data_IF_115526687426
#
_entry.id   IF_115526687426
#
_cell.length_a   1.000
_cell.length_b   1.000
_cell.length_c   1.000
_cell.angle_alpha   90.00
_cell.angle_beta   90.00
_cell.angle_gamma   90.00
#
_symmetry.space_group_name_H-M   'P 1'
#
loop_
_entity.id
_entity.type
_entity.pdbx_description
1 polymer ?
#
# COMPACT_ATOMS: atom_id res chain seq x y z
N UNK A 1 -51.27 -41.86 -23.36
CA UNK A 1 -50.82 -42.20 -22.13
C UNK A 1 -49.70 -42.71 -22.67
N UNK A 2 -48.37 -41.93 -23.07
CA UNK A 2 -46.99 -42.30 -23.75
C UNK A 2 -46.06 -41.60 -23.98
N UNK A 3 -44.75 -41.04 -23.36
CA UNK A 3 -44.47 -39.76 -23.39
C UNK A 3 -43.20 -40.59 -23.87
N UNK A 4 -42.32 -39.77 -25.07
CA UNK A 4 -41.06 -40.20 -26.04
C UNK A 4 -39.78 -40.16 -25.02
N UNK A 5 -39.00 -40.72 -25.13
CA UNK A 5 -37.57 -40.92 -24.18
C UNK A 5 -36.32 -39.66 -24.90
N UNK A 6 -36.11 -39.00 -23.43
CA UNK A 6 -35.35 -38.06 -23.26
C UNK A 6 -33.84 -38.17 -24.60
N UNK A 7 -33.80 -36.75 -24.87
CA UNK A 7 -32.54 -36.66 -25.82
C UNK A 7 -31.38 -36.44 -24.95
N UNK A 8 -30.11 -36.12 -25.59
CA UNK A 8 -28.92 -36.37 -24.55
C UNK A 8 -28.42 -35.53 -23.78
N UNK A 9 -28.14 -35.25 -22.24
CA UNK A 9 -27.89 -34.36 -21.42
C UNK A 9 -27.07 -33.16 -22.36
N UNK A 10 -27.54 -31.63 -22.43
CA UNK A 10 -26.62 -30.88 -23.10
C UNK A 10 -25.33 -30.61 -22.59
N UNK A 11 -24.29 -30.22 -23.71
CA UNK A 11 -22.93 -30.23 -22.84
C UNK A 11 -23.05 -28.89 -21.91
N UNK A 12 -22.71 -29.33 -20.88
CA UNK A 12 -22.44 -27.61 -20.33
C UNK A 12 -21.46 -27.00 -20.69
N UNK A 13 -21.75 -25.44 -20.62
CA UNK A 13 -21.17 -24.23 -21.49
C UNK A 13 -19.59 -24.85 -20.89
N UNK A 14 -18.51 -24.61 -21.28
CA UNK A 14 -17.48 -24.54 -20.45
C UNK A 14 -17.15 -22.60 -20.14
N UNK A 15 -17.00 -22.49 -19.30
CA UNK A 15 -16.79 -20.98 -18.94
C UNK A 15 -14.95 -21.17 -19.04
N UNK A 16 -15.10 -20.71 -20.33
CA UNK A 16 -13.40 -19.58 -20.26
C UNK A 16 -13.07 -18.98 -19.35
N UNK A 17 -11.95 -19.19 -18.68
CA UNK A 17 -11.92 -18.69 -17.55
C UNK A 17 -10.45 -17.31 -18.37
N UNK A 18 -10.81 -16.45 -18.86
CA UNK A 18 -9.36 -15.57 -19.13
C UNK A 18 -9.51 -14.58 -18.13
N UNK A 19 -8.30 -15.91 -17.63
CA UNK A 19 -7.38 -15.11 -16.55
C UNK A 19 -6.47 -14.13 -17.51
N UNK A 20 -6.88 -13.16 -17.75
CA UNK A 20 -5.35 -11.99 -17.73
C UNK A 20 -4.60 -12.38 -16.60
N UNK A 21 -3.31 -12.87 -16.61
CA UNK A 21 -2.44 -13.22 -15.41
C UNK A 21 -2.12 -11.70 -14.99
N UNK A 22 -2.17 -11.80 -13.23
CA UNK A 22 -1.83 -10.36 -12.71
C UNK A 22 -0.50 -10.01 -13.22
N UNK A 23 0.46 -11.01 -13.23
CA UNK A 23 1.45 -10.66 -13.78
C UNK A 23 1.58 -9.89 -15.36
N UNK A 24 0.68 -10.30 -16.02
CA UNK A 24 0.71 -9.27 -17.46
C UNK A 24 -0.13 -8.06 -17.51
N UNK A 25 -0.28 -7.80 -16.15
CA UNK A 25 -0.91 -6.52 -16.04
C UNK A 25 0.55 -5.60 -15.77
N UNK A 26 0.48 -4.28 -16.72
CA UNK A 26 1.87 -3.41 -16.57
C UNK A 26 1.63 -2.38 -15.46
N UNK A 27 0.83 -1.84 -15.40
CA UNK A 27 0.01 -1.01 -14.43
C UNK A 27 0.32 -1.43 -12.90
N UNK A 28 -0.19 -2.59 -12.80
CA UNK A 28 0.33 -3.34 -11.72
C UNK A 28 1.73 -4.01 -10.87
N UNK A 29 2.59 -3.90 -12.08
CA UNK A 29 4.10 -4.17 -12.45
C UNK A 29 4.59 -2.98 -11.89
N UNK A 30 4.06 -1.93 -12.34
CA UNK A 30 4.85 -0.37 -12.05
C UNK A 30 4.73 0.21 -10.91
N UNK A 31 3.60 0.05 -10.02
CA UNK A 31 3.29 0.07 -8.61
C UNK A 31 4.06 -1.11 -7.71
N UNK A 32 4.23 -2.10 -8.24
CA UNK A 32 5.01 -3.02 -7.60
C UNK A 32 6.65 -2.08 -7.64
N UNK A 33 6.96 -2.14 -8.65
CA UNK A 33 8.27 -1.48 -8.81
C UNK A 33 8.62 -0.14 -7.99
N UNK A 34 7.43 0.83 -7.81
CA UNK A 34 7.51 2.09 -7.14
C UNK A 34 7.67 1.52 -5.75
N UNK A 35 6.58 0.87 -5.24
CA UNK A 35 6.55 0.52 -4.20
C UNK A 35 7.80 -0.15 -3.58
N UNK A 36 8.63 -0.91 -4.07
CA UNK A 36 9.95 -1.31 -4.05
C UNK A 36 11.05 -0.32 -3.46
N UNK A 37 11.06 0.56 -4.77
CA UNK A 37 11.90 1.83 -5.20
C UNK A 37 11.73 3.20 -3.65
N UNK A 38 10.17 3.03 -3.22
CA UNK A 38 9.78 3.64 -2.29
C UNK A 38 10.29 3.38 -0.89
N UNK A 39 9.82 2.21 -0.49
CA UNK A 39 10.62 1.60 0.77
C UNK A 39 12.05 1.35 0.55
N UNK A 40 12.58 1.62 -0.58
CA UNK A 40 14.53 1.49 -0.69
C UNK A 40 14.82 3.27 -0.16
N UNK A 41 13.90 3.89 -1.06
CA UNK A 41 14.39 5.84 -0.36
C UNK A 41 14.09 5.65 0.65
N UNK A 42 13.13 5.40 1.12
CA UNK A 42 12.67 5.42 2.84
C UNK A 42 13.65 4.91 3.87
N UNK A 43 14.12 3.74 3.84
CA UNK A 43 15.08 2.36 4.37
C UNK A 43 16.36 3.42 4.36
N UNK A 44 16.84 4.04 2.80
CA UNK A 44 18.35 5.07 2.75
C UNK A 44 18.31 6.16 3.68
N UNK A 45 17.17 6.97 3.64
CA UNK A 45 16.89 8.25 4.10
C UNK A 45 17.28 8.26 5.53
N UNK A 46 16.29 6.64 6.54
CA UNK A 46 15.89 6.63 7.30
C UNK A 46 18.21 6.28 7.99
N UNK A 47 18.42 5.54 7.09
CA UNK A 47 19.87 5.40 7.67
C UNK A 47 20.32 6.33 7.38
N UNK A 48 20.71 7.26 6.70
CA UNK A 48 21.61 8.49 6.34
C UNK A 48 21.17 9.46 7.84
N UNK A 49 20.01 9.59 8.20
CA UNK A 49 19.45 10.46 9.84
C UNK A 49 19.61 9.58 10.56
N UNK A 50 19.94 8.42 10.97
CA UNK A 50 21.00 7.54 11.91
C UNK A 50 22.26 7.56 12.05
N UNK A 51 22.62 7.52 10.60
CA UNK A 51 24.11 7.87 10.75
C UNK A 51 24.22 9.00 11.29
N UNK A 52 24.02 10.45 10.73
CA UNK A 52 23.91 11.65 11.36
C UNK A 52 23.54 12.23 12.71
N UNK A 53 22.94 11.29 13.30
CA UNK A 53 22.76 11.00 15.05
C UNK A 53 23.75 10.35 15.43
N UNK A 54 24.55 9.11 15.00
CA UNK A 54 25.24 8.59 15.87
C UNK A 54 26.51 9.19 15.30
N UNK A 55 27.08 10.26 14.37
CA UNK A 55 28.28 11.11 14.38
C UNK A 55 28.14 12.36 15.67
N UNK A 56 27.10 12.50 16.18
CA UNK A 56 26.52 13.53 17.33
C UNK A 56 26.11 14.94 16.79
N UNK A 57 25.21 14.48 15.56
CA UNK A 57 24.05 15.64 14.71
C UNK A 57 22.93 15.74 15.31
N UNK A 58 21.64 16.31 15.58
CA UNK A 58 20.37 16.44 16.19
C UNK A 58 19.65 15.81 14.88
N UNK A 59 18.71 15.70 15.23
CA UNK A 59 17.21 15.51 14.65
C UNK A 59 16.34 16.58 14.23
N UNK A 60 16.77 16.77 12.76
CA UNK A 60 15.75 18.28 12.08
C UNK A 60 14.15 18.34 11.48
N UNK A 61 13.76 19.37 11.29
CA UNK A 61 12.42 19.40 10.59
C UNK A 61 12.47 18.54 9.51
N UNK A 62 14.08 17.60 8.79
CA UNK A 62 13.41 17.06 7.77
C UNK A 62 12.97 15.46 8.12
N UNK A 63 13.36 15.26 9.49
CA UNK A 63 12.13 13.99 10.36
C UNK A 63 10.66 14.77 9.73
N UNK A 64 10.27 15.34 9.04
CA UNK A 64 8.86 15.97 8.55
C UNK A 64 8.82 15.51 7.23
N UNK A 65 9.42 15.36 6.85
CA UNK A 65 9.80 14.69 5.31
C UNK A 65 9.86 13.63 4.96
N UNK A 66 9.92 12.89 5.95
CA UNK A 66 10.70 11.14 6.23
C UNK A 66 9.14 10.72 6.50
N UNK A 67 8.35 11.19 7.52
CA UNK A 67 7.14 11.07 7.84
C UNK A 67 5.74 10.99 7.20
N UNK A 68 5.67 12.37 6.35
CA UNK A 68 4.88 12.40 5.03
C UNK A 68 5.19 11.25 4.34
N UNK A 69 6.11 11.05 3.21
CA UNK A 69 6.80 10.11 2.66
C UNK A 69 6.45 8.37 3.32
N UNK A 70 6.80 8.31 4.70
CA UNK A 70 6.33 7.35 4.68
C UNK A 70 4.90 6.65 4.86
N UNK A 71 3.84 7.21 5.23
CA UNK A 71 2.61 7.46 5.41
C UNK A 71 1.92 7.06 4.26
N UNK A 72 2.56 8.18 3.48
CA UNK A 72 1.90 7.77 1.93
C UNK A 72 2.27 6.86 1.33
N UNK A 73 3.75 6.16 1.26
CA UNK A 73 4.14 5.19 1.05
C UNK A 73 3.00 3.55 1.47
N UNK A 74 3.61 4.19 2.50
CA UNK A 74 2.50 2.87 3.41
C UNK A 74 1.12 2.82 3.15
N UNK A 75 0.37 3.45 2.91
CA UNK A 75 -0.73 3.28 2.13
C UNK A 75 -1.11 2.36 0.52
N UNK A 76 0.00 3.10 -0.25
CA UNK A 76 0.07 2.92 -1.51
C UNK A 76 0.77 1.58 -1.41
N UNK A 77 1.47 0.92 -0.57
CA UNK A 77 1.68 -0.06 -0.98
C UNK A 77 1.11 -1.52 -0.84
N UNK A 78 0.20 -1.18 0.55
CA UNK A 78 -0.85 -1.51 1.26
C UNK A 78 -2.02 -1.80 -0.27
N UNK A 79 -2.27 -0.87 -0.51
CA UNK A 79 -3.68 -1.31 -1.70
C UNK A 79 -3.07 -1.80 -2.90
N UNK A 80 -1.67 -1.27 -3.37
CA UNK A 80 -0.91 -2.33 -4.50
C UNK A 80 -1.11 -3.59 -3.74
N UNK A 81 -0.63 -4.16 -2.41
CA UNK A 81 -0.63 -5.69 -2.19
C UNK A 81 -2.38 -6.31 -2.38
N UNK A 82 -3.38 -5.42 -1.85
CA UNK A 82 -4.73 -5.62 -1.62
C UNK A 82 -5.04 -6.30 -3.56
N UNK A 83 -4.67 -5.34 -3.83
CA UNK A 83 -5.08 -5.08 -5.66
C UNK A 83 -4.43 -6.60 -6.50
N UNK A 84 -2.94 -6.78 -5.88
CA UNK A 84 -2.57 -8.11 -6.29
C UNK A 84 -3.09 -9.39 -5.64
N UNK A 85 -3.75 -9.37 -4.89
CA UNK A 85 -4.29 -10.58 -3.50
C UNK A 85 -5.77 -10.59 -4.53
N UNK A 86 -6.14 -9.92 -5.25
CA UNK A 86 -7.78 -9.41 -5.16
C UNK A 86 -8.40 -9.85 -4.12
N UNK A 87 -9.62 -11.29 -4.39
CA UNK A 87 -10.79 -11.26 -3.17
C UNK A 87 -10.41 -11.94 -2.08
N UNK A 88 -8.66 -12.35 -2.25
CA UNK A 88 -8.22 -13.12 -1.02
C UNK A 88 -7.73 -11.79 -0.63
N UNK A 89 -7.49 -10.63 -0.48
CA UNK A 89 -6.95 -9.46 0.07
C UNK A 89 -8.15 -9.11 1.07
N UNK A 90 -9.39 -9.41 1.16
CA UNK A 90 -9.84 -9.06 2.05
C UNK A 90 -10.08 -10.03 3.48
N UNK A 91 -9.53 -11.21 3.22
CA UNK A 91 -9.47 -12.33 4.59
C UNK A 91 -8.72 -11.46 5.78
N UNK A 92 -9.59 -11.92 6.50
CA UNK A 92 -8.67 -11.96 8.20
C UNK A 92 -7.74 -12.57 8.38
N UNK A 93 -6.86 -12.54 9.54
CA UNK A 93 -6.44 -13.91 10.09
C UNK A 93 -7.62 -15.71 11.13
N UNK A 94 -8.60 -15.18 10.76
CA UNK A 94 -9.34 -16.36 10.93
C UNK A 94 -9.78 -17.11 9.74
N UNK A 95 -9.66 -16.51 8.49
CA UNK A 95 -9.36 -17.47 7.28
C UNK A 95 -8.56 -18.29 7.09
N UNK A 96 -8.70 -19.32 7.23
CA UNK A 96 -7.29 -19.73 6.57
C UNK A 96 -6.58 -20.26 5.43
N UNK A 97 -7.62 -19.60 4.34
CA UNK A 97 -6.76 -18.98 2.77
C UNK A 97 -5.93 -17.85 3.49
N UNK A 98 -6.23 -17.42 3.98
CA UNK A 98 -5.90 -15.92 4.34
C UNK A 98 -4.72 -15.72 3.86
N UNK A 99 -3.67 -15.10 2.88
CA UNK A 99 -2.86 -14.63 2.74
C UNK A 99 -1.83 -13.63 3.69
N UNK A 100 -0.53 -14.18 3.68
CA UNK A 100 0.33 -13.97 5.19
C UNK A 100 -0.27 -13.45 6.45
N UNK A 101 -1.40 -14.21 6.51
CA UNK A 101 -2.28 -14.71 7.78
C UNK A 101 -3.28 -13.36 8.27
N UNK A 102 -3.61 -13.00 7.00
CA UNK A 102 -4.54 -11.63 7.12
C UNK A 102 -4.26 -9.92 7.29
N UNK A 103 -2.67 -10.54 7.25
CA UNK A 103 -1.71 -9.00 7.44
C UNK A 103 -1.62 -7.63 6.77
N UNK A 104 -2.06 -8.25 5.16
CA UNK A 104 -2.12 -7.25 4.37
C UNK A 104 -3.46 -6.18 4.52
N UNK A 105 -4.31 -6.63 4.67
CA UNK A 105 -5.96 -6.65 5.05
C UNK A 105 -5.75 -5.23 6.44
N UNK A 106 -5.25 -6.17 8.00
CA UNK A 106 -4.80 -5.76 9.05
C UNK A 106 -3.57 -3.93 8.76
N UNK A 107 -2.83 -4.55 7.81
CA UNK A 107 -2.15 -3.31 7.53
C UNK A 107 -2.44 -2.63 6.79
N UNK A 108 -3.29 -2.87 5.94
CA UNK A 108 -3.85 -1.31 5.11
C UNK A 108 -5.11 -0.90 6.59
N UNK A 109 -5.60 -1.05 6.93
CA UNK A 109 -6.65 -0.55 8.22
C UNK A 109 -5.53 0.43 9.08
N UNK A 110 -4.33 0.07 9.33
CA UNK A 110 -3.58 0.40 10.09
C UNK A 110 -2.98 1.76 9.42
N UNK A 111 -2.80 1.91 7.99
CA UNK A 111 -1.50 2.54 7.67
C UNK A 111 -2.50 3.39 7.22
N UNK A 112 -4.15 3.46 7.02
CA UNK A 112 -4.81 4.93 7.30
C UNK A 112 -4.86 5.94 7.94
N UNK A 113 -4.34 5.17 9.44
CA UNK A 113 -4.24 6.29 10.45
C UNK A 113 -2.92 7.29 10.41
N UNK A 114 -1.87 6.99 9.48
CA UNK A 114 -0.48 6.81 9.34
C UNK A 114 -0.54 8.46 8.84
N UNK A 115 -1.15 9.09 7.77
CA UNK A 115 -1.40 10.74 7.40
C UNK A 115 -1.98 11.65 8.49
N UNK A 116 -2.81 10.63 9.48
CA UNK A 116 -3.12 11.30 10.73
C UNK A 116 -2.50 11.24 12.23
N UNK A 117 -2.03 10.37 12.55
CA UNK A 117 -1.24 10.10 14.01
C UNK A 117 0.17 10.74 13.80
N UNK A 118 0.32 11.17 14.85
CA UNK A 118 1.48 12.03 15.19
C UNK A 118 2.08 13.22 14.32
N UNK A 119 0.64 13.67 13.93
CA UNK A 119 0.88 15.52 13.28
C UNK A 119 0.27 14.91 12.07
N UNK A 120 -0.67 15.28 11.60
CA UNK A 120 -1.29 15.36 10.41
C UNK A 120 -0.62 15.47 9.13
N UNK A 121 -0.60 14.92 8.09
CA UNK A 121 0.60 15.44 6.78
C UNK A 121 0.04 16.92 6.57
N UNK A 122 -0.37 17.71 6.94
CA UNK A 122 -0.93 18.87 6.29
C UNK A 122 0.23 19.32 7.35
N UNK A 123 -0.52 19.28 8.62
CA UNK A 123 0.60 20.00 9.40
C UNK A 123 2.24 19.69 9.42
N UNK A 124 2.55 18.58 8.76
CA UNK A 124 4.21 18.32 8.71
C UNK A 124 4.51 19.00 7.40
N UNK A 125 3.72 19.00 6.16
CA UNK A 125 3.63 20.04 5.42
C UNK A 125 3.87 21.32 5.39
N UNK A 126 3.82 21.85 6.48
CA UNK A 126 3.41 23.87 7.37
C UNK A 126 4.68 23.70 8.16
N UNK A 127 5.33 21.97 8.99
CA UNK A 127 7.08 22.43 9.03
C UNK A 127 7.77 22.59 8.23
N UNK A 128 7.40 21.31 6.90
CA UNK A 128 8.63 21.46 5.76
C UNK A 128 8.54 23.19 5.38
N UNK A 129 7.52 23.50 5.05
CA UNK A 129 7.00 24.80 4.53
C UNK A 129 8.05 25.70 4.90
N UNK A 130 8.05 26.08 6.39
CA UNK A 130 7.93 26.95 7.17
C UNK A 130 9.21 26.81 7.74
N UNK A 131 10.00 25.55 7.92
CA UNK A 131 11.36 25.53 8.52
C UNK A 131 12.68 24.88 7.47
N UNK A 132 11.82 24.15 6.69
CA UNK A 132 12.85 23.77 5.35
C UNK A 132 13.19 24.76 4.41
N UNK A 133 11.99 25.26 4.41
CA UNK A 133 11.88 26.17 2.46
C UNK A 133 11.66 27.39 2.88
N UNK A 134 12.00 27.81 4.38
CA UNK A 134 11.85 29.35 4.67
C UNK A 134 10.15 30.64 4.13
N UNK A 135 9.58 29.66 4.10
CA UNK A 135 8.41 30.44 3.35
C UNK A 135 7.54 30.83 4.81
N UNK A 136 6.43 32.05 4.60
CA UNK A 136 6.41 32.44 5.80
C UNK A 136 4.97 31.23 6.37
N UNK A 137 4.69 31.83 7.79
CA UNK A 137 3.35 31.08 8.41
C UNK A 137 2.42 30.72 7.41
N UNK A 138 1.64 30.40 7.71
CA UNK A 138 0.34 30.26 7.14
C UNK A 138 -0.73 30.87 7.87
N UNK A 139 -1.90 31.66 7.00
CA UNK A 139 -3.33 31.99 7.67
C UNK A 139 -3.88 31.32 8.79
N UNK A 140 -3.76 31.28 9.79
CA UNK A 140 -4.69 30.29 10.93
C UNK A 140 -5.79 30.89 10.92
#
# INVERSE_FOLDING_TARGET
MGRPPGGPPGATPQVESGSVSVFNDTALRDRVADAVIGARAYQLFTYAQASRIAAGGSIGPESSLNKVFWSELDIALHETALDLLGPYGELSDEAGEAPAHGSWAEGHTFSLAGPIYAGTNEIQRDIIAERLLGLPKGRR
#
